data_IF_746037173872
#
_entry.id   IF_746037173872
#
_cell.length_a   1.000
_cell.length_b   1.000
_cell.length_c   1.000
_cell.angle_alpha   90.00
_cell.angle_beta   90.00
_cell.angle_gamma   90.00
#
_symmetry.space_group_name_H-M   'P 1'
#
loop_
_entity.id
_entity.type
_entity.pdbx_description
1 polymer ?
#
# COMPACT_ATOMS: atom_id res chain seq x y z
N UNK A 1 16.35 23.38 18.02
CA UNK A 1 15.89 22.26 17.48
C UNK A 1 15.90 22.60 15.64
N UNK A 2 16.67 21.06 15.38
CA UNK A 2 17.10 20.98 14.02
C UNK A 2 16.02 21.23 13.06
N UNK A 3 15.95 21.39 11.75
CA UNK A 3 15.14 21.73 10.82
C UNK A 3 15.43 21.05 9.51
N UNK A 4 15.06 19.62 9.55
CA UNK A 4 14.74 18.71 8.65
C UNK A 4 13.53 18.95 7.87
N UNK A 5 13.13 18.08 6.42
CA UNK A 5 12.41 17.86 5.85
C UNK A 5 12.64 17.65 4.60
N UNK A 6 11.46 16.81 3.74
CA UNK A 6 11.63 16.30 2.60
C UNK A 6 11.35 17.16 1.48
N UNK A 7 12.70 17.51 0.32
CA UNK A 7 12.65 18.26 -0.74
C UNK A 7 12.14 17.40 -2.24
N UNK A 8 11.49 17.92 -3.06
CA UNK A 8 10.85 17.89 -4.05
C UNK A 8 10.11 18.65 -5.00
N UNK A 9 9.83 18.84 -5.80
CA UNK A 9 9.06 19.72 -6.74
C UNK A 9 7.58 19.63 -6.49
N UNK A 10 7.13 18.43 -6.40
CA UNK A 10 5.86 18.05 -5.97
C UNK A 10 5.64 17.10 -5.10
N UNK A 11 4.73 17.41 -3.70
CA UNK A 11 5.14 16.50 -2.79
C UNK A 11 3.65 15.82 -2.06
N UNK A 12 2.45 16.41 -2.61
CA UNK A 12 1.46 15.75 -2.80
C UNK A 12 1.15 15.23 -0.86
N UNK A 13 0.51 14.21 -0.57
CA UNK A 13 0.41 13.58 0.52
C UNK A 13 1.40 12.70 0.66
N UNK A 14 2.37 12.74 1.51
CA UNK A 14 3.72 12.40 1.94
C UNK A 14 3.70 11.98 3.50
N UNK A 15 3.86 10.26 3.90
CA UNK A 15 3.82 9.86 5.21
C UNK A 15 5.43 10.45 5.86
N UNK A 16 6.30 11.13 5.11
CA UNK A 16 7.57 11.27 5.99
C UNK A 16 7.51 11.93 6.72
N UNK A 17 6.33 13.01 7.10
CA UNK A 17 6.73 13.48 8.34
C UNK A 17 6.08 12.77 9.68
N UNK A 18 4.81 12.03 9.41
CA UNK A 18 4.65 11.15 10.73
C UNK A 18 5.33 9.95 10.72
N UNK A 19 6.36 9.81 9.86
CA UNK A 19 7.62 8.49 9.88
C UNK A 19 8.65 9.69 11.06
N UNK A 20 9.04 10.45 10.43
CA UNK A 20 9.98 10.82 11.15
C UNK A 20 9.33 11.82 13.03
N UNK A 21 8.52 12.02 12.84
CA UNK A 21 8.01 12.39 14.08
C UNK A 21 7.71 11.27 15.27
N UNK A 22 7.99 10.05 14.78
CA UNK A 22 8.48 8.81 15.17
C UNK A 22 9.82 8.62 15.96
N UNK A 23 10.80 8.73 15.39
CA UNK A 23 11.95 8.35 15.17
C UNK A 23 13.16 9.31 16.07
N UNK A 24 12.84 10.89 16.08
CA UNK A 24 12.81 12.22 16.74
C UNK A 24 12.54 13.11 17.02
N UNK A 25 12.81 14.11 17.85
CA UNK A 25 12.24 15.41 18.42
C UNK A 25 13.29 16.62 17.15
N UNK A 26 12.25 16.71 15.85
CA UNK A 26 12.77 17.59 15.00
C UNK A 26 11.85 18.13 14.47
N UNK A 27 11.90 19.39 13.69
CA UNK A 27 10.95 19.98 13.31
C UNK A 27 10.88 19.24 11.54
N UNK A 28 9.93 18.70 11.10
CA UNK A 28 9.89 18.56 9.59
C UNK A 28 8.67 18.82 8.62
N UNK A 29 9.45 19.53 7.67
CA UNK A 29 8.65 20.06 6.62
C UNK A 29 8.45 19.52 5.51
N UNK A 30 7.94 20.13 4.23
CA UNK A 30 7.55 19.59 2.87
C UNK A 30 8.06 20.95 2.79
N UNK A 31 9.56 20.74 1.41
CA UNK A 31 10.20 21.84 0.75
C UNK A 31 9.39 21.46 -0.59
N UNK A 32 8.00 21.84 -1.35
CA UNK A 32 8.34 22.28 -2.73
C UNK A 32 8.38 23.10 -3.13
N UNK A 33 10.11 22.82 -4.02
CA UNK A 33 10.88 23.61 -4.67
C UNK A 33 10.77 23.68 -6.39
N UNK A 34 10.38 25.13 -6.82
CA UNK A 34 10.47 24.72 -8.80
C UNK A 34 12.30 24.31 -9.19
N UNK A 35 12.48 24.13 -9.76
CA UNK A 35 13.72 23.27 -10.51
C UNK A 35 14.69 24.53 -10.94
N UNK A 36 14.07 25.60 -11.35
CA UNK A 36 14.81 26.93 -11.33
C UNK A 36 15.18 27.61 -9.76
N UNK A 37 14.58 27.45 -8.90
CA UNK A 37 15.11 28.07 -7.75
C UNK A 37 15.83 26.81 -6.91
N UNK A 38 16.01 25.77 -7.30
CA UNK A 38 16.82 24.86 -6.89
C UNK A 38 18.01 25.35 -5.93
N UNK A 39 18.81 25.62 -7.04
CA UNK A 39 19.65 26.40 -6.58
C UNK A 39 20.08 27.07 -5.39
N UNK A 40 19.70 27.86 -5.35
CA UNK A 40 19.15 29.38 -4.49
C UNK A 40 18.61 28.53 -3.12
N UNK A 41 17.90 27.47 -3.48
CA UNK A 41 17.28 26.86 -2.06
C UNK A 41 18.47 26.20 -1.37
N UNK A 42 19.21 25.44 -2.09
CA UNK A 42 20.38 24.01 -1.62
C UNK A 42 21.56 25.37 -1.04
N UNK A 43 21.70 26.53 -1.39
CA UNK A 43 22.88 27.10 -0.70
C UNK A 43 22.33 28.59 -0.11
N UNK A 44 21.02 29.03 0.50
CA UNK A 44 20.60 29.65 1.24
C UNK A 44 19.40 29.40 2.04
N UNK A 45 19.22 28.24 1.48
CA UNK A 45 17.80 27.78 2.02
C UNK A 45 18.28 27.54 3.81
N UNK A 46 16.82 27.63 4.37
CA UNK A 46 16.96 27.91 6.45
C UNK A 46 16.51 25.92 6.33
N UNK A 47 17.69 25.10 6.46
CA UNK A 47 17.99 23.86 6.62
C UNK A 47 18.69 23.02 7.29
N UNK A 48 18.50 22.15 7.95
CA UNK A 48 20.23 21.44 8.26
C UNK A 48 19.91 19.92 7.70
N UNK A 49 18.87 19.57 7.67
CA UNK A 49 19.12 18.33 6.83
C UNK A 49 17.61 17.89 5.84
N UNK A 50 17.93 16.89 4.77
CA UNK A 50 16.64 17.08 3.84
C UNK A 50 16.46 15.30 3.40
N UNK A 51 15.48 15.11 3.41
CA UNK A 51 15.22 13.84 2.43
C UNK A 51 15.14 14.49 1.24
N UNK A 52 15.67 14.24 0.09
CA UNK A 52 15.10 13.88 -1.18
C UNK A 52 14.56 13.39 -2.17
N UNK A 53 13.64 13.92 -2.93
CA UNK A 53 12.71 12.97 -3.83
C UNK A 53 12.90 13.30 -5.25
N UNK A 54 12.16 12.60 -6.38
CA UNK A 54 11.73 13.33 -7.61
C UNK A 54 12.09 14.81 -7.57
N UNK A 55 12.18 15.38 -8.59
CA UNK A 55 13.34 14.96 -9.69
C UNK A 55 14.93 14.93 -9.10
N UNK A 56 14.77 15.30 -8.04
CA UNK A 56 16.52 16.10 -7.14
C UNK A 56 17.28 15.17 -7.04
N UNK A 57 17.05 13.98 -6.77
CA UNK A 57 17.78 12.84 -6.67
C UNK A 57 19.44 13.05 -6.78
N UNK A 58 19.30 13.16 -8.16
CA UNK A 58 20.69 13.74 -9.16
C UNK A 58 21.28 14.74 -8.89
N UNK A 59 20.09 16.12 -9.17
CA UNK A 59 20.23 17.41 -9.11
C UNK A 59 20.82 17.79 -8.31
N UNK A 60 20.81 17.28 -7.23
CA UNK A 60 21.13 17.80 -5.60
C UNK A 60 23.29 17.68 -5.30
N UNK A 61 23.70 16.44 -6.31
CA UNK A 61 25.02 16.02 -6.48
C UNK A 61 25.78 17.34 -6.08
N UNK A 62 26.30 17.89 -7.30
CA UNK A 62 27.15 19.23 -8.11
C UNK A 62 26.79 20.23 -6.75
N UNK A 63 26.22 20.15 -5.89
CA UNK A 63 26.23 20.92 -4.53
C UNK A 63 26.73 20.21 -3.31
N UNK A 64 27.15 18.95 -3.70
CA UNK A 64 27.58 18.31 -2.25
C UNK A 64 28.82 17.96 -2.41
N UNK A 65 29.48 18.84 -0.83
CA UNK A 65 30.94 18.68 -1.16
C UNK A 65 31.84 17.42 -0.89
N UNK A 66 30.80 16.45 0.01
CA UNK A 66 31.19 14.63 -0.07
C UNK A 66 30.12 13.91 -0.25
N UNK A 67 30.62 12.97 -0.29
CA UNK A 67 29.27 11.78 -0.58
C UNK A 67 29.40 11.19 -0.27
N UNK A 68 28.52 9.69 0.48
CA UNK A 68 28.71 8.25 0.93
C UNK A 68 28.87 7.19 -0.31
N UNK A 69 30.17 6.43 0.28
CA UNK A 69 30.41 5.26 -0.67
C UNK A 69 29.11 4.88 -1.77
N UNK A 70 28.13 4.86 -0.98
CA UNK A 70 26.55 4.56 -1.66
C UNK A 70 26.31 5.72 -2.73
N UNK A 71 26.45 6.82 -2.59
CA UNK A 71 25.52 7.82 -2.75
C UNK A 71 26.50 8.07 -4.51
N UNK A 72 27.80 7.93 -3.96
CA UNK A 72 28.58 7.80 -5.19
C UNK A 72 28.43 6.57 -6.32
N UNK A 73 28.51 5.06 -5.65
CA UNK A 73 28.41 4.07 -6.40
C UNK A 73 26.70 4.42 -7.60
N UNK A 74 25.87 4.82 -6.48
CA UNK A 74 24.39 4.94 -7.24
C UNK A 74 23.98 5.87 -8.01
N UNK A 75 25.47 7.44 -8.09
CA UNK A 75 24.65 8.00 -8.46
C UNK A 75 23.68 8.72 -8.09
N UNK A 76 23.34 8.74 -6.70
CA UNK A 76 21.68 9.43 -6.66
C UNK A 76 22.05 9.85 -4.92
N UNK A 77 21.29 10.74 -4.68
CA UNK A 77 21.57 10.90 -2.99
C UNK A 77 20.04 11.36 -2.58
N UNK A 78 19.51 10.54 -1.85
CA UNK A 78 18.47 11.02 -1.37
C UNK A 78 18.15 11.50 0.29
N UNK A 79 19.56 11.93 0.58
CA UNK A 79 19.72 12.52 2.08
C UNK A 79 20.48 13.87 2.32
N UNK A 80 20.89 14.56 2.25
CA UNK A 80 21.21 15.88 2.63
C UNK A 80 21.59 16.23 3.73
N UNK A 81 22.76 16.37 4.53
CA UNK A 81 23.33 17.22 5.95
C UNK A 81 23.99 18.72 5.35
N UNK A 82 23.39 19.17 6.24
CA UNK A 82 24.63 20.66 6.26
C UNK A 82 25.24 20.39 7.76
N UNK A 83 26.74 21.00 7.44
CA UNK A 83 27.80 20.30 8.05
C UNK A 83 28.43 22.25 8.49
N UNK A 84 28.68 22.27 9.84
CA UNK A 84 28.75 23.45 10.57
C UNK A 84 30.10 24.44 9.46
N UNK A 85 30.21 24.21 9.11
CA UNK A 85 31.10 24.73 7.78
C UNK A 85 30.42 25.32 6.74
N UNK A 86 28.72 24.96 6.45
CA UNK A 86 28.05 25.31 5.77
C UNK A 86 28.00 24.24 4.31
N UNK A 87 28.92 23.94 4.32
CA UNK A 87 29.08 22.49 2.74
C UNK A 87 27.79 21.15 3.01
N UNK A 88 27.91 20.94 2.06
CA UNK A 88 26.52 19.80 2.16
C UNK A 88 27.40 18.40 2.20
N UNK A 89 26.62 17.25 2.90
CA UNK A 89 27.06 16.10 2.92
C UNK A 89 26.13 15.20 2.09
N UNK A 90 26.18 14.44 0.96
CA UNK A 90 25.29 13.92 0.40
C UNK A 90 25.42 12.23 0.58
N UNK A 91 24.10 11.72 1.22
CA UNK A 91 23.49 10.22 1.36
C UNK A 91 22.52 9.62 0.22
N UNK A 92 22.64 8.30 0.76
CA UNK A 92 21.78 7.52 -0.01
C UNK A 92 21.01 6.25 1.24
N UNK A 93 19.85 6.29 1.28
CA UNK A 93 19.08 5.52 2.35
C UNK A 93 18.44 4.84 1.92
N UNK A 94 17.69 5.28 -0.01
CA UNK A 94 16.93 4.36 -0.46
C UNK A 94 17.78 2.44 -0.20
N UNK A 95 19.27 2.94 -0.39
CA UNK A 95 19.65 1.78 -0.28
C UNK A 95 19.70 0.50 0.82
N UNK A 96 19.52 0.92 1.83
CA UNK A 96 18.76 0.66 3.26
C UNK A 96 18.06 -0.08 3.24
N UNK A 97 17.28 0.95 2.90
CA UNK A 97 15.68 0.63 2.96
C UNK A 97 14.91 -0.44 2.08
N UNK A 98 15.64 -0.38 1.00
CA UNK A 98 15.51 -1.56 -0.05
C UNK A 98 15.76 -3.21 0.46
N UNK A 99 17.07 -3.04 1.18
CA UNK A 99 18.11 -3.96 1.42
C UNK A 99 17.01 -4.70 2.48
N UNK A 100 16.87 -3.98 3.59
CA UNK A 100 15.44 -4.49 4.85
C UNK A 100 14.57 -4.80 4.34
N UNK A 101 14.06 -4.63 3.17
CA UNK A 101 12.63 -5.09 2.66
C UNK A 101 13.27 -6.95 2.02
N UNK A 102 14.14 -6.70 1.36
CA UNK A 102 14.95 -7.74 0.86
C UNK A 102 15.08 -9.04 2.08
N UNK A 103 15.83 -8.70 3.59
CA UNK A 103 15.85 -9.23 4.47
C UNK A 103 14.62 -9.97 4.93
N UNK A 104 13.82 -8.69 5.05
CA UNK A 104 12.24 -9.08 6.16
C UNK A 104 11.86 -9.59 5.14
N UNK A 105 11.72 -9.90 4.00
CA UNK A 105 11.26 -11.04 3.12
C UNK A 105 11.66 -12.42 3.12
N UNK A 106 12.66 -12.87 4.34
CA UNK A 106 13.51 -13.87 4.78
C UNK A 106 13.64 -15.20 3.73
N UNK A 107 13.50 -14.39 2.45
CA UNK A 107 14.15 -15.17 0.91
C UNK A 107 15.47 -15.15 0.65
N UNK A 108 16.46 -15.75 0.80
CA UNK A 108 17.52 -15.88 0.29
C UNK A 108 17.62 -15.79 -1.26
N UNK A 109 18.02 -14.76 -1.58
CA UNK A 109 18.18 -14.47 -3.22
C UNK A 109 19.82 -14.35 -4.08
N UNK A 110 20.80 -15.24 -2.80
CA UNK A 110 21.93 -15.10 -3.46
C UNK A 110 21.89 -16.32 -4.72
N UNK A 111 22.55 -16.29 -5.80
CA UNK A 111 22.28 -16.83 -7.04
C UNK A 111 21.08 -17.07 -7.70
N UNK A 112 20.07 -15.97 -7.38
CA UNK A 112 18.87 -16.23 -7.74
C UNK A 112 18.65 -14.96 -9.46
N UNK A 113 18.05 -15.67 -9.83
CA UNK A 113 17.71 -14.55 -11.45
C UNK A 113 16.92 -13.24 -10.88
N UNK A 114 17.32 -12.81 -10.71
CA UNK A 114 15.64 -11.06 -10.13
C UNK A 114 15.63 -10.45 -11.65
N UNK A 115 14.20 -10.22 -11.63
CA UNK A 115 13.94 -9.14 -12.45
C UNK A 115 13.50 -8.22 -12.00
N UNK A 116 13.87 -6.92 -12.27
CA UNK A 116 13.93 -5.38 -12.02
C UNK A 116 13.13 -4.33 -12.93
N UNK A 117 11.52 -4.78 -12.43
CA UNK A 117 10.58 -3.66 -13.67
C UNK A 117 11.32 -2.45 -13.65
N UNK A 118 11.17 -1.77 -14.35
CA UNK A 118 11.48 -0.33 -14.36
C UNK A 118 12.99 0.09 -14.58
N UNK A 119 13.23 1.13 -14.97
CA UNK A 119 14.48 1.72 -15.43
C UNK A 119 15.09 3.29 -14.55
N UNK A 120 13.31 3.60 -14.21
CA UNK A 120 13.38 4.91 -12.98
C UNK A 120 14.20 4.73 -11.79
N UNK A 121 13.98 5.89 -11.53
CA UNK A 121 15.17 6.73 -10.14
C UNK A 121 15.67 5.34 -8.90
N UNK A 122 14.41 4.77 -8.19
CA UNK A 122 14.62 3.29 -7.70
C UNK A 122 15.15 2.26 -8.29
N UNK A 123 14.84 2.13 -9.50
CA UNK A 123 15.19 0.78 -9.83
C UNK A 123 17.27 0.65 -9.71
N UNK A 124 17.78 1.91 -10.38
CA UNK A 124 19.49 1.84 -9.88
C UNK A 124 19.55 1.39 -8.65
N UNK A 125 18.91 1.57 -7.72
CA UNK A 125 18.97 1.47 -6.53
C UNK A 125 18.82 -0.10 -5.86
N UNK A 126 17.41 -0.44 -6.23
CA UNK A 126 17.19 -1.51 -6.00
C UNK A 126 17.96 -2.37 -7.10
N UNK A 127 18.55 -2.62 -8.00
CA UNK A 127 20.14 -3.47 -9.25
C UNK A 127 21.25 -3.37 -8.20
N UNK A 128 21.51 -2.56 -7.62
CA UNK A 128 22.85 -2.40 -7.01
C UNK A 128 22.99 -2.96 -5.53
N UNK A 129 21.86 -2.83 -5.07
CA UNK A 129 21.65 -3.89 -3.72
C UNK A 129 21.36 -5.18 -4.41
N UNK A 130 20.30 -5.55 -5.38
CA UNK A 130 20.37 -7.11 -5.19
C UNK A 130 21.19 -7.68 -5.67
N UNK A 131 21.93 -6.71 -6.68
CA UNK A 131 24.04 -7.14 -7.41
C UNK A 131 24.42 -7.61 -5.93
N UNK A 132 24.79 -6.31 -4.74
CA UNK A 132 25.49 -6.98 -3.50
C UNK A 132 24.91 -8.08 -3.04
N UNK A 133 23.65 -8.20 -2.86
CA UNK A 133 23.32 -9.67 -1.83
C UNK A 133 23.29 -11.01 -2.94
N UNK A 134 24.05 -10.76 -3.68
CA UNK A 134 24.45 -11.83 -4.79
C UNK A 134 23.27 -12.06 -6.06
N UNK A 135 22.40 -11.80 -6.21
CA UNK A 135 21.15 -11.99 -7.28
C UNK A 135 21.87 -11.66 -8.61
N UNK A 136 21.45 -12.54 -9.61
CA UNK A 136 21.88 -12.20 -11.18
C UNK A 136 20.58 -11.77 -11.28
N UNK A 137 20.92 -9.80 -11.58
CA UNK A 137 19.84 -8.64 -12.03
C UNK A 137 19.98 -9.07 -13.48
N UNK A 138 18.56 -9.03 -14.28
CA UNK A 138 18.10 -8.15 -15.25
C UNK A 138 17.39 -6.91 -15.14
N UNK A 139 16.89 -6.13 -16.34
CA UNK A 139 16.40 -5.09 -16.06
C UNK A 139 15.29 -5.00 -17.53
N UNK A 140 13.82 -5.26 -16.81
CA UNK A 140 12.86 -4.99 -18.09
C UNK A 140 12.38 -3.79 -18.43
N UNK A 141 12.58 -3.10 -19.46
CA UNK A 141 12.40 -1.77 -19.35
C UNK A 141 11.55 -1.44 -21.12
N UNK A 142 10.54 -0.69 -20.77
CA UNK A 142 9.97 -0.53 -22.18
C UNK A 142 10.44 -0.19 -23.69
N UNK A 143 11.76 0.19 -23.36
CA UNK A 143 13.10 0.95 -24.87
C UNK A 143 14.38 -0.10 -24.27
N UNK A 144 13.91 -1.37 -23.29
CA UNK A 144 15.73 -2.30 -23.26
C UNK A 144 15.82 -3.64 -24.26
N UNK A 145 16.68 -3.16 -24.15
CA UNK A 145 16.71 -5.16 -24.98
C UNK A 145 15.91 -6.17 -24.28
N UNK A 146 16.09 -6.57 -22.87
CA UNK A 146 14.58 -7.24 -22.26
C UNK A 146 13.85 -6.16 -21.80
N UNK A 147 12.69 -6.45 -22.46
CA UNK A 147 11.62 -5.55 -22.29
C UNK A 147 10.24 -6.18 -22.01
N UNK A 148 9.37 -5.82 -22.04
CA UNK A 148 7.49 -6.55 -22.12
C UNK A 148 6.78 -7.56 -22.36
N UNK A 149 7.49 -6.78 -24.10
CA UNK A 149 7.31 -8.25 -25.03
C UNK A 149 8.24 -9.06 -25.31
N UNK A 150 9.14 -9.76 -24.53
CA UNK A 150 9.74 -10.85 -24.41
C UNK A 150 10.62 -11.58 -23.21
N UNK A 151 9.51 -11.33 -22.47
CA UNK A 151 9.39 -11.62 -21.14
C UNK A 151 9.60 -13.27 -21.01
N UNK A 152 9.17 -14.19 -21.79
CA UNK A 152 9.60 -15.37 -21.99
C UNK A 152 10.87 -16.02 -22.00
N UNK A 153 12.02 -15.16 -22.35
CA UNK A 153 13.32 -15.29 -22.50
C UNK A 153 13.46 -15.25 -20.81
N UNK A 154 13.01 -14.99 -19.54
CA UNK A 154 12.69 -15.02 -18.13
C UNK A 154 11.95 -16.11 -17.58
N UNK A 155 11.58 -16.71 -17.72
CA UNK A 155 10.29 -17.33 -17.92
C UNK A 155 11.38 -18.28 -16.22
N UNK A 156 12.71 -18.63 -15.93
CA UNK A 156 13.44 -18.89 -15.48
C UNK A 156 13.64 -18.17 -14.06
N UNK A 157 12.68 -16.58 -14.11
CA UNK A 157 12.91 -15.77 -12.93
C UNK A 157 12.46 -16.39 -11.35
N UNK A 158 13.55 -16.04 -10.41
CA UNK A 158 12.80 -16.26 -9.35
C UNK A 158 12.48 -15.00 -8.29
N UNK A 159 13.11 -14.13 -8.52
CA UNK A 159 12.77 -12.70 -7.71
C UNK A 159 12.44 -11.83 -8.88
N UNK A 160 11.09 -11.05 -8.11
CA UNK A 160 10.42 -10.16 -9.19
C UNK A 160 10.57 -8.86 -8.41
N UNK A 161 10.97 -7.72 -8.91
CA UNK A 161 10.83 -6.42 -7.92
C UNK A 161 10.17 -5.32 -9.13
N UNK A 162 9.30 -5.00 -8.70
CA UNK A 162 8.49 -3.92 -9.21
C UNK A 162 8.92 -2.62 -8.68
N UNK A 163 9.54 -2.01 -9.68
CA UNK A 163 10.11 -0.25 -8.99
C UNK A 163 9.63 0.91 -10.30
N UNK A 164 8.42 0.12 -10.88
CA UNK A 164 7.77 1.19 -12.13
C UNK A 164 6.73 1.55 -11.10
N UNK A 165 5.82 2.77 -11.36
CA UNK A 165 4.32 3.34 -10.69
C UNK A 165 3.21 2.58 -11.10
N UNK A 166 3.03 1.48 -11.90
CA UNK A 166 2.32 0.51 -12.40
C UNK A 166 1.51 0.05 -10.65
N UNK A 167 0.18 0.03 -10.96
CA UNK A 167 -0.42 -0.22 -9.81
C UNK A 167 -0.66 0.69 -8.95
N UNK A 168 0.12 1.35 -8.54
CA UNK A 168 -0.13 2.61 -7.42
C UNK A 168 -0.95 3.36 -7.58
N UNK A 169 -1.69 3.77 -6.01
CA UNK A 169 -2.53 4.91 -6.64
C UNK A 169 -2.27 6.30 -7.30
N UNK A 170 -3.50 6.72 -8.08
CA UNK A 170 -4.64 6.44 -7.78
C UNK A 170 -5.10 5.32 -8.65
N UNK A 171 -4.01 4.91 -9.96
CA UNK A 171 -4.03 3.90 -11.12
C UNK A 171 -4.06 2.69 -10.58
N UNK A 172 -4.63 2.00 -9.50
CA UNK A 172 -4.45 0.90 -9.03
C UNK A 172 -5.18 -0.17 -9.78
N UNK A 173 -4.91 -1.83 -9.49
CA UNK A 173 -5.44 -2.65 -10.20
C UNK A 173 -5.46 -3.14 -11.68
N UNK A 174 -3.45 -2.54 -11.61
CA UNK A 174 -2.86 -3.40 -13.40
C UNK A 174 -1.17 -3.43 -12.36
N UNK A 175 -0.81 -5.02 -13.27
CA UNK A 175 0.01 -5.30 -12.34
C UNK A 175 0.78 -5.33 -13.96
N UNK A 176 2.21 -4.71 -13.59
CA UNK A 176 3.32 -5.22 -14.83
C UNK A 176 3.52 -6.22 -15.64
N UNK A 177 3.17 -7.56 -15.16
CA UNK A 177 3.73 -8.73 -15.25
C UNK A 177 2.36 -9.53 -14.91
N UNK A 178 2.18 -10.66 -15.77
CA UNK A 178 1.58 -11.71 -15.00
C UNK A 178 2.77 -12.90 -14.64
N UNK A 179 2.65 -12.93 -13.02
CA UNK A 179 3.70 -14.29 -12.40
C UNK A 179 3.24 -15.67 -12.68
N UNK A 180 1.56 -15.91 -13.49
CA UNK A 180 2.16 -17.34 -13.90
C UNK A 180 3.10 -17.71 -15.09
N UNK A 181 3.49 -16.04 -15.79
CA UNK A 181 5.03 -16.64 -16.75
C UNK A 181 6.03 -16.99 -16.15
N UNK A 182 6.03 -16.92 -14.86
CA UNK A 182 7.37 -17.33 -14.07
C UNK A 182 7.38 -18.36 -12.95
N UNK A 183 7.10 -19.88 -13.84
CA UNK A 183 6.95 -20.84 -12.48
C UNK A 183 7.63 -21.34 -11.49
N UNK A 184 9.33 -20.89 -11.84
CA UNK A 184 9.95 -20.64 -11.00
C UNK A 184 10.30 -19.33 -9.62
N UNK A 185 9.00 -18.42 -9.88
CA UNK A 185 8.99 -16.84 -8.66
C UNK A 185 9.18 -17.46 -7.31
N UNK A 186 9.86 -17.15 -6.84
CA UNK A 186 10.11 -17.54 -5.09
C UNK A 186 10.09 -16.46 -3.99
N UNK A 187 9.90 -15.11 -5.27
CA UNK A 187 9.85 -13.54 -4.31
C UNK A 187 9.32 -12.87 -5.32
N UNK A 188 8.44 -11.89 -4.52
CA UNK A 188 7.99 -10.43 -5.36
C UNK A 188 7.75 -9.66 -4.13
N UNK A 189 8.59 -8.68 -4.92
CA UNK A 189 8.64 -7.36 -4.02
C UNK A 189 8.28 -6.22 -4.74
N UNK A 190 7.41 -5.81 -4.08
CA UNK A 190 7.19 -4.23 -4.98
C UNK A 190 7.58 -2.76 -4.62
N UNK A 191 7.82 -1.97 -4.84
CA UNK A 191 8.39 -0.90 -4.07
C UNK A 191 7.63 0.63 -3.82
N UNK A 192 6.27 0.35 -4.01
CA UNK A 192 4.72 0.68 -4.33
C UNK A 192 4.31 0.59 -2.57
N UNK A 193 3.78 1.18 -1.74
CA UNK A 193 3.83 1.22 -0.59
C UNK A 193 2.17 1.63 -0.54
N UNK A 194 1.67 2.54 -1.78
CA UNK A 194 0.02 2.91 -1.84
C UNK A 194 -0.34 2.59 -3.54
N UNK A 195 -1.58 1.13 -3.22
CA UNK A 195 -2.18 0.86 -2.01
C UNK A 195 -1.32 -0.33 -1.42
N UNK A 196 -1.47 -0.79 -0.61
CA UNK A 196 -0.68 -1.69 0.36
C UNK A 196 -0.38 -2.94 -0.19
N UNK A 197 -1.49 -3.52 -0.93
CA UNK A 197 -1.38 -4.93 -1.37
C UNK A 197 -1.69 -4.49 -3.12
N UNK A 198 -0.70 -4.07 -3.79
CA UNK A 198 -0.52 -3.77 -5.63
C UNK A 198 -0.89 -4.86 -6.28
N UNK A 199 -1.64 -4.91 -7.64
CA UNK A 199 -2.53 -6.06 -8.24
C UNK A 199 -1.42 -6.91 -8.17
N UNK A 200 -0.16 -6.77 -7.98
CA UNK A 200 1.06 -7.65 -8.30
C UNK A 200 1.62 -8.53 -7.42
N UNK A 201 1.20 -7.91 -6.57
CA UNK A 201 1.09 -8.18 -4.65
C UNK A 201 0.26 -9.50 -4.29
N UNK A 202 -1.06 -9.40 -5.11
CA UNK A 202 -2.39 -9.88 -4.75
C UNK A 202 -2.32 -10.91 -5.89
N UNK A 203 -1.27 -10.73 -7.07
CA UNK A 203 -1.18 -12.68 -7.39
C UNK A 203 -0.16 -13.13 -7.23
N UNK A 204 0.95 -12.11 -6.30
CA UNK A 204 1.64 -13.22 -5.36
C UNK A 204 1.16 -14.19 -4.14
N UNK A 205 0.16 -13.36 -3.84
CA UNK A 205 -0.88 -13.81 -2.72
C UNK A 205 -1.45 -14.92 -3.23
N UNK A 206 -2.16 -14.78 -3.92
CA UNK A 206 -3.07 -15.86 -4.77
C UNK A 206 -2.13 -17.04 -5.11
N UNK A 207 -1.51 -16.73 -5.71
CA UNK A 207 -0.35 -18.52 -6.05
C UNK A 207 0.54 -18.57 -5.16
N UNK A 208 0.61 -18.30 -3.50
CA UNK A 208 1.37 -18.64 -2.47
C UNK A 208 3.15 -18.03 -2.76
N UNK A 209 3.19 -16.84 -3.24
CA UNK A 209 4.64 -16.51 -3.46
C UNK A 209 4.51 -15.45 -2.19
N UNK A 210 5.85 -15.83 -1.43
CA UNK A 210 6.55 -14.65 -0.70
C UNK A 210 6.19 -13.27 -1.42
N UNK A 211 5.66 -12.49 -0.60
CA UNK A 211 5.98 -10.61 -1.42
C UNK A 211 6.00 -9.88 -0.25
N UNK A 212 6.22 -8.57 -0.61
CA UNK A 212 6.28 -7.72 0.51
C UNK A 212 6.47 -6.21 -0.34
N UNK A 213 5.82 -5.43 0.40
CA UNK A 213 5.58 -4.15 -0.30
C UNK A 213 6.64 -2.62 -0.08
N UNK A 214 6.40 -1.72 -0.57
CA UNK A 214 7.73 -0.59 -0.26
C UNK A 214 7.37 0.11 1.02
N UNK A 215 6.31 0.05 2.00
CA UNK A 215 5.91 0.44 3.44
C UNK A 215 7.11 -0.19 4.32
N UNK A 216 8.23 -1.06 4.29
CA UNK A 216 8.94 -1.71 4.64
C UNK A 216 10.23 -0.41 4.29
N UNK A 217 10.56 -0.70 2.72
CA UNK A 217 11.34 0.36 2.71
C UNK A 217 11.23 1.51 2.69
N UNK A 218 9.97 1.79 3.33
CA UNK A 218 9.30 3.68 3.00
C UNK A 218 10.08 4.10 5.14
N UNK A 219 9.45 3.07 5.77
CA UNK A 219 10.30 3.52 7.08
C UNK A 219 11.60 3.18 7.23
N UNK A 220 12.04 2.24 6.81
CA UNK A 220 13.54 1.79 6.81
C UNK A 220 14.52 2.82 6.38
N UNK A 221 14.38 3.84 5.13
CA UNK A 221 15.03 4.55 4.73
C UNK A 221 14.86 5.82 5.73
N UNK A 222 13.84 6.02 5.80
CA UNK A 222 13.22 7.00 6.97
C UNK A 222 14.08 7.07 8.21
N UNK A 223 14.23 6.01 8.76
CA UNK A 223 14.82 5.11 10.46
C UNK A 223 16.43 5.86 9.80
N UNK A 224 17.35 5.06 8.37
CA UNK A 224 18.42 5.53 7.97
C UNK A 224 18.82 6.99 7.91
N UNK A 225 17.82 7.68 7.35
CA UNK A 225 17.62 9.35 7.28
C UNK A 225 17.96 10.14 8.63
N UNK A 226 17.41 9.85 9.37
CA UNK A 226 17.23 10.25 10.95
C UNK A 226 18.43 9.83 11.64
N UNK A 227 19.05 8.65 11.42
CA UNK A 227 20.60 8.29 11.42
C UNK A 227 21.56 9.15 11.03
N UNK A 228 21.47 9.83 9.78
CA UNK A 228 22.40 10.45 8.91
C UNK A 228 22.69 11.90 9.27
N UNK A 229 20.96 12.67 9.92
CA UNK A 229 20.23 13.87 10.18
C UNK A 229 21.51 14.15 11.67
N UNK A 230 20.98 12.82 12.48
CA UNK A 230 21.31 13.42 13.89
C UNK A 230 22.78 12.60 14.21
N UNK A 231 23.19 11.93 13.67
CA UNK A 231 24.47 11.28 14.21
C UNK A 231 24.65 10.07 14.95
N UNK A 232 23.22 9.77 14.96
CA UNK A 232 22.90 8.88 16.31
C UNK A 232 22.37 7.20 15.65
N UNK A 233 22.19 6.14 16.44
CA UNK A 233 22.13 5.18 15.95
C UNK A 233 20.55 4.52 16.81
N UNK A 234 19.83 4.01 15.50
CA UNK A 234 18.15 3.45 16.23
C UNK A 234 17.88 2.73 15.97
N UNK A 235 17.63 1.56 17.30
CA UNK A 235 17.48 0.42 16.82
C UNK A 235 16.28 -0.08 15.51
N UNK A 236 16.81 -1.10 15.14
CA UNK A 236 16.31 -1.88 13.71
C UNK A 236 14.65 -2.33 14.48
N UNK A 237 14.06 -2.56 15.51
CA UNK A 237 12.96 -2.75 15.61
C UNK A 237 12.25 -1.59 15.99
N UNK A 238 12.61 -0.54 15.97
CA UNK A 238 11.89 0.52 15.48
C UNK A 238 11.35 0.66 14.25
N UNK A 239 11.86 0.27 12.94
CA UNK A 239 11.40 0.07 11.72
C UNK A 239 9.79 -0.98 11.94
N UNK A 240 9.98 -1.89 12.31
CA UNK A 240 8.88 -2.91 12.78
C UNK A 240 7.57 -2.18 13.77
N UNK A 241 8.07 -1.28 14.75
CA UNK A 241 6.82 -0.87 15.43
C UNK A 241 6.29 0.48 14.52
N UNK A 242 7.33 1.28 14.00
CA UNK A 242 6.92 2.14 12.81
C UNK A 242 5.83 1.38 12.04
N UNK A 243 6.07 0.59 11.49
CA UNK A 243 5.78 -0.05 9.97
C UNK A 243 4.32 -0.70 10.47
N UNK A 244 3.99 -1.09 11.67
CA UNK A 244 2.97 -1.74 12.30
C UNK A 244 1.97 -0.35 12.62
N UNK A 245 2.53 0.33 13.14
CA UNK A 245 1.19 1.65 13.17
C UNK A 245 1.11 2.15 11.93
N UNK A 246 1.50 2.83 11.03
CA UNK A 246 1.38 3.26 9.72
C UNK A 246 0.28 2.33 8.86
N UNK A 247 0.86 1.04 8.86
CA UNK A 247 -0.04 -0.28 8.53
C UNK A 247 -1.81 -0.23 8.98
N UNK A 248 -1.62 -0.05 10.59
CA UNK A 248 -2.75 0.33 11.10
C UNK A 248 -3.51 1.13 10.36
N UNK A 249 -2.83 2.20 10.64
CA UNK A 249 -3.85 4.14 9.97
C UNK A 249 -4.10 3.97 8.69
N UNK A 250 -3.38 3.19 8.15
CA UNK A 250 -3.67 3.24 6.25
C UNK A 250 -4.89 2.03 6.00
N UNK A 251 -4.31 1.10 6.83
CA UNK A 251 -5.46 -0.14 6.03
C UNK A 251 -6.98 0.26 6.77
N UNK A 252 -7.75 0.01 5.54
CA UNK A 252 -9.11 0.04 5.75
C UNK A 252 -9.71 -1.44 6.67
N UNK A 253 -10.47 -1.07 7.60
CA UNK A 253 -11.56 -2.16 7.96
C UNK A 253 -12.91 -2.47 6.95
N UNK A 254 -12.39 -3.69 6.20
CA UNK A 254 -13.97 -3.86 5.35
C UNK A 254 -14.93 -5.01 6.28
N UNK A 255 -15.69 -4.76 6.17
CA UNK A 255 -17.10 -5.08 7.04
C UNK A 255 -18.04 -6.14 5.81
N UNK A 256 -18.06 -6.87 5.83
CA UNK A 256 -18.63 -8.02 4.67
C UNK A 256 -19.80 -8.82 5.85
N UNK A 257 -20.96 -9.41 4.95
CA UNK A 257 -21.97 -10.41 5.50
C UNK A 257 -23.15 -10.52 5.35
N UNK A 258 -23.82 -10.94 5.84
CA UNK A 258 -25.43 -11.05 5.17
C UNK A 258 -26.42 -10.10 5.39
N UNK A 259 -27.39 -9.44 5.00
CA UNK A 259 -28.25 -8.42 5.16
C UNK A 259 -28.69 -8.47 6.39
N UNK A 260 -28.75 -7.54 6.99
CA UNK A 260 -29.17 -7.61 8.39
C UNK A 260 -28.26 -7.42 9.16
N UNK A 261 -26.83 -8.14 8.97
CA UNK A 261 -26.08 -8.73 9.80
C UNK A 261 -25.47 -7.50 10.95
N UNK A 262 -25.91 -5.72 10.87
CA UNK A 262 -25.38 -4.86 11.21
C UNK A 262 -23.99 -4.59 11.16
N UNK A 263 -23.90 -4.84 9.89
CA UNK A 263 -22.47 -4.03 9.21
C UNK A 263 -22.31 -2.36 9.31
N UNK A 264 -23.93 -1.57 8.79
CA UNK A 264 -23.61 -0.40 9.05
C UNK A 264 -23.62 -0.03 10.75
N UNK A 265 -24.03 -0.74 11.82
CA UNK A 265 -24.15 0.05 12.92
C UNK A 265 -22.67 -0.46 13.69
N UNK A 266 -21.87 -1.72 13.00
CA UNK A 266 -21.07 -1.89 13.49
C UNK A 266 -19.84 -0.78 12.85
N UNK A 267 -20.01 -0.28 11.96
CA UNK A 267 -18.98 0.33 11.04
C UNK A 267 -18.65 1.63 11.55
N UNK A 268 -20.43 2.08 11.87
CA UNK A 268 -20.66 3.61 12.72
C UNK A 268 -19.99 3.47 14.26
N UNK A 269 -19.49 2.42 15.24
CA UNK A 269 -19.15 2.36 16.21
C UNK A 269 -17.93 2.66 15.97
N UNK A 270 -16.88 1.63 14.52
CA UNK A 270 -15.78 1.81 14.40
C UNK A 270 -15.33 3.02 14.13
N UNK A 271 -15.95 3.68 13.24
CA UNK A 271 -15.77 4.93 13.07
C UNK A 271 -15.74 6.12 13.69
N UNK A 272 -16.63 6.14 14.93
CA UNK A 272 -16.53 7.28 16.20
C UNK A 272 -15.59 6.77 16.70
N UNK A 273 -14.65 5.30 16.96
CA UNK A 273 -14.23 4.92 18.18
C UNK A 273 -12.51 5.13 17.56
N UNK A 274 -12.47 5.09 16.33
CA UNK A 274 -11.37 5.16 15.95
C UNK A 274 -10.91 6.39 14.95
N UNK A 275 -11.89 7.55 15.24
CA UNK A 275 -11.70 8.78 14.26
C UNK A 275 -11.67 8.34 12.94
N UNK A 276 -11.92 7.31 12.32
CA UNK A 276 -11.89 7.31 11.18
C UNK A 276 -13.29 7.61 10.41
N UNK A 277 -12.71 7.87 8.49
CA UNK A 277 -14.32 8.19 8.01
C UNK A 277 -15.09 6.90 7.83
N UNK A 278 -16.19 7.33 7.59
CA UNK A 278 -16.92 5.73 7.62
C UNK A 278 -17.96 5.89 6.07
N UNK A 279 -17.38 4.83 5.31
CA UNK A 279 -18.09 4.33 3.69
C UNK A 279 -18.91 3.57 3.77
N UNK A 280 -19.84 3.46 3.01
CA UNK A 280 -20.86 2.70 2.65
C UNK A 280 -21.09 2.63 0.96
N UNK A 281 -20.88 0.93 1.09
CA UNK A 281 -20.83 0.74 -0.81
C UNK A 281 -22.66 0.83 -1.26
N UNK A 282 -22.91 0.60 -0.82
CA UNK A 282 -24.87 1.25 -1.07
C UNK A 282 -25.07 2.32 -1.31
N UNK A 283 -24.35 3.65 -0.23
CA UNK A 283 -25.30 5.11 -0.47
C UNK A 283 -24.26 5.18 -1.52
N UNK A 284 -23.29 4.98 -2.16
CA UNK A 284 -22.20 5.48 -2.76
C UNK A 284 -22.84 4.89 -4.15
N UNK A 285 -23.45 3.57 -4.59
CA UNK A 285 -24.34 3.11 -5.68
C UNK A 285 -25.10 4.24 -5.62
N UNK A 286 -25.89 4.15 -4.90
CA UNK A 286 -26.85 5.56 -4.83
C UNK A 286 -27.24 6.80 -5.22
N UNK A 287 -25.65 7.28 -5.01
CA UNK A 287 -25.41 8.36 -5.38
C UNK A 287 -24.90 8.47 -6.74
N UNK A 288 -24.11 8.00 -7.07
CA UNK A 288 -23.81 7.26 -8.52
C UNK A 288 -25.01 7.35 -9.70
N UNK A 289 -25.67 6.28 -9.16
CA UNK A 289 -27.02 6.34 -9.79
C UNK A 289 -27.95 7.11 -9.68
N UNK A 290 -28.10 8.11 -9.13
CA UNK A 290 -28.92 9.33 -8.48
C UNK A 290 -30.84 8.60 -8.14
N UNK A 291 -30.37 7.45 -7.88
CA UNK A 291 -31.59 6.77 -8.34
C UNK A 291 -31.83 5.39 -6.72
N UNK A 292 -32.97 5.40 -5.98
CA UNK A 292 -32.51 4.01 -4.78
C UNK A 292 -32.14 2.81 -5.42
N UNK A 293 -31.62 1.70 -4.36
CA UNK A 293 -31.54 0.40 -5.12
C UNK A 293 -32.56 -0.15 -5.68
N UNK A 294 -33.29 -0.16 -5.14
CA UNK A 294 -35.09 -1.27 -5.18
C UNK A 294 -35.07 -0.61 -7.12
N UNK A 295 -35.00 0.69 -7.25
CA UNK A 295 -35.67 0.76 -8.66
C UNK A 295 -33.93 0.59 -9.83
N UNK A 296 -33.07 0.21 -9.22
CA UNK A 296 -32.10 -0.09 -10.26
C UNK A 296 -32.57 -1.83 -10.41
N UNK A 297 -32.64 -2.12 -9.21
CA UNK A 297 -33.27 -3.59 -9.54
C UNK A 297 -34.52 -3.71 -10.37
N UNK A 298 -35.69 -2.72 -10.20
CA UNK A 298 -36.68 -3.25 -11.18
C UNK A 298 -36.83 -2.31 -12.56
N UNK A 299 -35.72 -1.42 -12.66
CA UNK A 299 -35.72 -1.11 -14.12
C UNK A 299 -34.47 -1.51 -14.58
N UNK A 300 -33.13 -2.48 -14.25
CA UNK A 300 -32.29 -2.48 -14.82
C UNK A 300 -31.60 -4.07 -14.55
N UNK A 301 -32.26 -4.69 -13.30
CA UNK A 301 -31.95 -6.06 -12.90
C UNK A 301 -31.04 -6.22 -12.30
N UNK A 302 -30.49 -7.07 -11.65
CA UNK A 302 -29.69 -7.51 -10.57
C UNK A 302 -28.00 -7.48 -11.30
N UNK A 303 -27.66 -7.62 -12.63
CA UNK A 303 -26.40 -7.71 -13.28
C UNK A 303 -26.17 -6.15 -13.50
N UNK A 304 -26.80 -5.14 -14.09
CA UNK A 304 -26.89 -3.90 -14.14
C UNK A 304 -26.53 -3.37 -12.43
N UNK A 305 -26.85 -3.90 -11.25
CA UNK A 305 -26.69 -3.63 -9.86
C UNK A 305 -25.24 -3.50 -9.77
N UNK A 306 -24.70 -5.05 -9.70
CA UNK A 306 -23.64 -5.82 -9.40
C UNK A 306 -22.42 -4.51 -10.46
N UNK A 307 -22.89 -4.29 -11.55
CA UNK A 307 -21.76 -3.29 -12.33
C UNK A 307 -21.58 -1.73 -10.96
N UNK A 308 -22.59 -1.42 -11.49
CA UNK A 308 -22.62 -0.23 -10.33
C UNK A 308 -22.13 -0.76 -8.61
N UNK A 309 -22.10 -1.77 -8.38
CA UNK A 309 -21.77 -2.11 -6.79
C UNK A 309 -19.87 -2.24 -7.14
N UNK A 310 -19.41 -3.15 -8.37
CA UNK A 310 -18.45 -3.10 -8.12
C UNK A 310 -17.42 -1.80 -8.54
N UNK A 311 -18.27 -0.74 -9.37
CA UNK A 311 -17.43 0.49 -9.68
C UNK A 311 -17.46 1.29 -8.37
N UNK A 312 -18.73 0.95 -7.24
CA UNK A 312 -18.42 1.82 -6.24
C UNK A 312 -17.45 1.48 -5.42
N UNK A 313 -17.19 -0.01 -5.49
CA UNK A 313 -16.14 -0.70 -3.82
C UNK A 313 -14.73 -0.24 -5.50
N UNK A 314 -14.29 -0.45 -6.53
CA UNK A 314 -13.33 0.28 -6.99
C UNK A 314 -12.83 1.68 -6.48
N UNK A 315 -13.99 2.28 -6.28
CA UNK A 315 -13.59 3.73 -6.37
C UNK A 315 -13.25 3.77 -4.51
N UNK A 316 -14.10 3.26 -3.64
CA UNK A 316 -13.87 3.12 -2.37
C UNK A 316 -12.93 2.12 -1.89
N UNK A 317 -12.54 1.36 -2.62
CA UNK A 317 -11.14 0.32 -1.90
C UNK A 317 -10.05 1.08 -2.09
N UNK A 318 -9.69 2.16 -2.95
CA UNK A 318 -8.32 2.79 -3.30
C UNK A 318 -8.49 4.19 -1.98
N UNK A 319 -9.18 4.02 -0.88
CA UNK A 319 -8.85 4.85 -0.07
C UNK A 319 -8.01 3.90 1.06
N UNK A 320 -7.59 4.84 2.31
CA UNK A 320 -7.11 4.49 2.92
C UNK A 320 -7.62 5.12 4.73
N UNK A 321 -7.36 3.93 5.75
CA UNK A 321 -7.26 4.38 6.49
C UNK A 321 -9.51 4.48 6.99
N UNK A 322 -9.92 4.17 6.41
CA UNK A 322 -11.41 4.28 6.24
C UNK A 322 -12.41 2.90 6.90
N UNK A 323 -13.42 3.26 7.54
CA UNK A 323 -13.95 1.86 7.94
C UNK A 323 -14.88 2.02 6.74
N UNK A 324 -15.57 0.87 5.74
CA UNK A 324 -16.35 -0.18 4.82
C UNK A 324 -16.92 -0.91 4.98
N UNK A 325 -18.32 -0.07 5.02
CA UNK A 325 -19.36 -1.35 4.67
C UNK A 325 -19.53 -1.34 3.92
N UNK A 326 -20.06 -2.53 3.47
CA UNK A 326 -20.72 -3.33 2.19
C UNK A 326 -21.96 -3.77 2.10
N UNK A 327 -22.18 -3.77 0.98
CA UNK A 327 -23.79 -4.23 0.06
C UNK A 327 -23.66 -6.15 0.72
N UNK A 328 -24.75 -6.49 1.12
CA UNK A 328 -24.72 -7.91 1.10
C UNK A 328 -24.44 -9.01 0.40
N UNK A 329 -24.25 -8.38 -1.14
CA UNK A 329 -23.92 -9.34 -1.89
C UNK A 329 -23.29 -9.17 -2.69
N UNK A 330 -21.77 -8.22 -1.99
CA UNK A 330 -20.28 -7.81 -2.55
C UNK A 330 -19.30 -9.08 -2.68
N UNK A 331 -19.92 -10.13 -2.24
CA UNK A 331 -19.04 -11.50 -2.47
C UNK A 331 -19.58 -12.24 -3.35
N UNK A 332 -20.57 -12.01 -4.30
CA UNK A 332 -21.22 -12.81 -5.06
C UNK A 332 -20.32 -12.13 -6.51
N UNK A 333 -19.74 -10.90 -7.00
CA UNK A 333 -18.64 -11.16 -7.71
C UNK A 333 -16.90 -11.42 -7.03
N UNK A 334 -16.64 -12.20 -7.92
CA UNK A 334 -15.10 -12.48 -7.35
C UNK A 334 -13.85 -11.47 -7.60
N UNK A 335 -14.25 -10.43 -8.27
CA UNK A 335 -13.70 -9.52 -9.26
C UNK A 335 -13.57 -8.67 -7.87
N UNK A 336 -14.64 -8.28 -6.96
CA UNK A 336 -14.51 -7.10 -5.87
C UNK A 336 -13.64 -7.53 -4.77
N UNK A 337 -12.79 -8.98 -4.46
CA UNK A 337 -12.05 -9.30 -3.76
C UNK A 337 -10.87 -8.46 -3.88
N UNK A 338 -10.29 -8.28 -4.85
CA UNK A 338 -8.54 -7.13 -5.34
C UNK A 338 -9.42 -5.73 -4.89
N UNK A 339 -10.31 -5.60 -5.33
CA UNK A 339 -10.86 -4.03 -4.89
C UNK A 339 -11.25 -3.95 -3.51
N UNK A 340 -11.51 -4.79 -2.56
CA UNK A 340 -11.45 -4.34 -1.35
C UNK A 340 -9.80 -4.79 -0.36
N UNK A 341 -9.65 -5.88 -1.17
CA UNK A 341 -8.45 -6.56 0.07
C UNK A 341 -7.05 -5.80 -0.45
N UNK A 342 -7.02 -4.16 -1.32
CA UNK A 342 -5.78 -3.68 -1.85
C UNK A 342 -4.99 -2.77 -0.89
N UNK A 343 -6.22 -2.35 -0.27
CA UNK A 343 -5.92 -1.90 1.09
C UNK A 343 -6.61 -1.84 2.38
N UNK A 344 -7.30 -2.79 2.08
CA UNK A 344 -8.30 -3.32 3.93
C UNK A 344 -8.19 -4.60 4.07
N UNK A 345 -8.26 -4.88 5.60
CA UNK A 345 -9.02 -6.02 6.43
C UNK A 345 -9.87 -6.38 5.88
N UNK A 346 -10.25 -7.36 5.83
CA UNK A 346 -11.59 -7.61 5.44
C UNK A 346 -12.11 -8.81 6.52
N UNK A 347 -13.42 -8.19 7.05
CA UNK A 347 -14.20 -8.65 8.38
C UNK A 347 -15.22 -9.32 8.33
N UNK A 348 -15.42 -10.44 8.00
CA UNK A 348 -16.79 -11.31 7.87
C UNK A 348 -17.63 -10.63 9.03
N UNK A 349 -18.88 -10.16 9.54
CA UNK A 349 -19.71 -10.48 10.32
C UNK A 349 -20.86 -11.53 9.97
N UNK A 350 -20.66 -12.47 10.99
CA UNK A 350 -21.41 -13.86 10.94
C UNK A 350 -22.33 -13.62 11.98
N UNK A 351 -23.95 -13.87 11.82
CA UNK A 351 -24.34 -13.34 12.39
C UNK A 351 -25.72 -14.90 12.38
N UNK A 352 -26.81 -14.82 13.52
CA UNK A 352 -27.07 -16.20 13.38
C UNK A 352 -28.55 -15.94 12.47
N UNK A 353 -28.90 -17.08 11.60
CA UNK A 353 -30.11 -16.70 10.74
C UNK A 353 -31.29 -16.11 11.56
N UNK A 354 -31.51 -16.71 12.52
CA UNK A 354 -32.86 -16.02 13.75
C UNK A 354 -32.79 -14.94 14.15
N UNK A 355 -31.75 -14.49 13.91
CA UNK A 355 -31.59 -12.60 14.26
C UNK A 355 -31.05 -11.67 13.34
N UNK A 356 -31.62 -12.39 12.17
CA UNK A 356 -31.64 -11.60 11.09
C UNK A 356 -32.94 -11.16 10.76
N UNK A 357 -33.07 -9.28 10.49
CA UNK A 357 -34.58 -9.03 10.50
C UNK A 357 -35.03 -9.36 8.95
N UNK A 358 -36.40 -9.66 8.32
CA UNK A 358 -36.52 -10.59 7.37
C UNK A 358 -37.46 -8.72 6.26
N UNK A 359 -37.56 -7.64 7.38
CA UNK A 359 -38.33 -6.90 6.47
C UNK A 359 -37.37 -5.78 5.88
N UNK A 360 -37.69 -5.23 4.69
CA UNK A 360 -37.25 -4.05 4.15
C UNK A 360 -36.39 -4.52 3.12
N UNK A 361 -36.24 -5.32 2.22
CA UNK A 361 -34.87 -5.44 1.36
C UNK A 361 -35.52 -6.71 -0.06
N UNK A 362 -34.87 -5.81 -1.07
CA UNK A 362 -35.64 -6.73 -2.68
C UNK A 362 -35.18 -7.92 -2.57
N UNK A 363 -33.87 -8.40 -2.45
CA UNK A 363 -33.42 -9.84 -2.76
C UNK A 363 -33.87 -10.82 -1.44
N UNK A 364 -33.84 -10.69 -0.07
CA UNK A 364 -34.35 -10.96 0.86
C UNK A 364 -35.88 -11.70 0.67
N UNK A 365 -36.50 -11.10 0.60
CA UNK A 365 -37.56 -11.05 0.32
C UNK A 365 -38.38 -12.13 -0.83
N UNK A 366 -37.74 -12.36 -1.83
CA UNK A 366 -37.77 -12.86 -3.21
C UNK A 366 -37.39 -14.90 -2.52
N UNK A 367 -36.64 -14.77 -1.61
CA UNK A 367 -35.50 -15.79 -1.44
C UNK A 367 -35.43 -16.37 0.05
N UNK A 368 -35.68 -17.75 0.32
CA UNK A 368 -35.73 -18.42 1.54
C UNK A 368 -34.35 -18.11 2.07
N UNK A 369 -34.27 -17.10 3.54
CA UNK A 369 -32.99 -16.53 3.65
C UNK A 369 -32.06 -18.04 4.40
N UNK A 370 -32.15 -18.77 4.25
CA UNK A 370 -31.33 -20.16 4.73
C UNK A 370 -30.99 -20.58 3.37
N UNK A 371 -31.40 -20.22 2.32
CA UNK A 371 -30.99 -21.09 0.67
C UNK A 371 -29.96 -19.34 0.54
N UNK A 372 -30.67 -18.80 0.99
CA UNK A 372 -29.25 -17.38 0.49
C UNK A 372 -28.21 -17.30 1.10
N UNK A 373 -28.39 -18.19 2.08
CA UNK A 373 -27.04 -17.97 3.50
C UNK A 373 -25.77 -19.10 2.67
N UNK A 374 -26.61 -20.57 2.67
CA UNK A 374 -25.72 -21.39 2.37
C UNK A 374 -25.21 -21.09 0.98
N UNK A 375 -25.61 -20.17 -0.09
CA UNK A 375 -24.96 -20.06 -1.55
C UNK A 375 -24.22 -19.25 -1.27
N UNK A 376 -24.31 -17.98 -0.36
CA UNK A 376 -23.21 -16.93 0.19
C UNK A 376 -22.03 -17.22 1.26
N UNK A 377 -22.35 -18.31 2.49
CA UNK A 377 -21.24 -18.97 3.28
C UNK A 377 -20.02 -18.63 2.50
N UNK A 378 -19.95 -19.73 1.64
CA UNK A 378 -18.46 -20.39 1.13
C UNK A 378 -17.96 -18.83 0.43
N UNK A 379 -18.71 -18.12 -0.40
CA UNK A 379 -17.93 -16.88 -0.65
C UNK A 379 -17.72 -16.06 0.25
N UNK A 380 -18.01 -15.50 1.32
CA UNK A 380 -17.87 -14.80 2.30
C UNK A 380 -16.44 -15.11 3.16
N UNK A 381 -16.46 -16.23 3.19
CA UNK A 381 -15.62 -17.71 4.22
C UNK A 381 -14.29 -17.10 3.20
N UNK A 382 -14.38 -17.00 1.82
CA UNK A 382 -13.15 -16.77 1.33
C UNK A 382 -12.77 -15.83 0.48
N UNK A 383 -13.32 -14.66 1.21
CA UNK A 383 -13.19 -13.12 0.89
C UNK A 383 -12.36 -12.53 2.53
N UNK A 384 -13.39 -13.40 3.76
CA UNK A 384 -12.63 -12.71 4.84
C UNK A 384 -11.21 -13.03 5.44
N UNK A 385 -10.62 -12.25 5.70
CA UNK A 385 -9.32 -12.68 6.41
C UNK A 385 -9.46 -12.59 7.93
N UNK A 386 -10.67 -12.50 8.84
CA UNK A 386 -11.13 -13.06 9.91
C UNK A 386 -13.06 -12.80 9.75
N UNK A 387 -13.50 -14.15 11.14
CA UNK A 387 -14.86 -14.24 10.82
C UNK A 387 -15.08 -13.63 12.23
N UNK A 388 -15.97 -12.86 12.59
CA UNK A 388 -16.26 -12.07 13.82
C UNK A 388 -17.90 -12.70 14.42
N UNK A 389 -17.89 -13.35 15.34
CA UNK A 389 -19.34 -13.46 16.08
C UNK A 389 -20.14 -12.37 16.54
N UNK A 390 -21.20 -12.12 15.61
CA UNK A 390 -21.84 -10.81 15.60
C UNK A 390 -23.59 -10.93 16.68
N UNK A 391 -23.16 -11.97 17.22
CA UNK A 391 -24.44 -12.56 18.18
C UNK A 391 -24.49 -11.67 19.32
N UNK A 392 -23.73 -11.41 19.92
CA UNK A 392 -23.93 -10.43 20.78
C UNK A 392 -24.08 -9.16 21.01
N UNK A 393 -23.60 -8.23 22.13
CA UNK A 393 -23.80 -6.46 21.89
C UNK A 393 -23.03 -5.98 20.58
N UNK A 394 -23.13 -4.86 20.21
CA UNK A 394 -22.38 -4.49 18.99
C UNK A 394 -21.17 -3.82 19.59
N UNK A 395 -20.60 -3.41 21.07
CA UNK A 395 -19.58 -3.26 21.55
C UNK A 395 -18.90 -4.33 21.65
N UNK A 396 -19.27 -5.76 21.86
CA UNK A 396 -18.78 -7.14 21.63
C UNK A 396 -17.65 -7.16 20.43
N UNK A 397 -18.53 -7.04 19.59
CA UNK A 397 -18.06 -7.18 18.09
C UNK A 397 -17.35 -6.06 17.80
N UNK A 398 -17.18 -4.86 18.22
CA UNK A 398 -16.45 -3.82 17.60
C UNK A 398 -14.97 -4.31 18.13
N UNK A 399 -15.25 -4.93 19.69
CA UNK A 399 -13.94 -4.92 20.73
C UNK A 399 -13.21 -6.33 20.12
N UNK A 400 -14.03 -7.39 19.31
CA UNK A 400 -13.43 -8.36 18.83
C UNK A 400 -12.58 -7.98 17.24
N UNK A 401 -12.95 -7.14 16.61
CA UNK A 401 -12.59 -6.36 15.60
C UNK A 401 -11.08 -5.72 16.19
N UNK A 402 -11.17 -4.98 17.23
CA UNK A 402 -10.08 -3.96 17.47
C UNK A 402 -8.73 -5.29 18.06
N UNK A 403 -9.11 -6.86 18.52
CA UNK A 403 -8.34 -7.60 19.24
C UNK A 403 -7.87 -8.13 17.68
N UNK A 404 -7.83 -8.18 16.79
CA UNK A 404 -7.44 -8.66 15.52
C UNK A 404 -6.47 -7.95 14.87
N UNK A 405 -7.03 -6.44 15.11
CA UNK A 405 -6.53 -5.25 14.55
C UNK A 405 -4.71 -4.89 15.63
N UNK A 406 -4.70 -5.80 16.03
CA UNK A 406 -3.48 -5.14 17.61
C UNK A 406 -2.25 -6.05 17.47
#
# INVERSE_FOLDING_TARGET
MMRCGLLGEKLGHSYSPAIHAELADYAYKLYEVAPDALAAFLTGGDFDALNVTIPYKKAVIPYCAELSPIAQKLGSVNVLVRRPDGTLYGDNADAFGFEYLVRHSGVDIAGKKALVLGNGGASATVQAVLAQLGARVTVISRSGEDNYTNLGRHADAQVIVNTTPVGMYPNTGKAAVDLRQFPQCALVLDVVYNPARTALLLQAEALGIPCAGGLYMLVAQAKRSCEVFTGTTIDDGEILRIYRRMRQEMENIVLIGMPGSGKSTIAALLAERLHRPLLDSDAQVVETAGRPIPDIFAADGEDAFRTLETAALAELGKRSGAILATGGGSVCCAENYPLLHQNGTIFWLRRDLALLPKDGRPISQRSDLAELYAQREPLYASFADAVIDNNGTPEQTVQQILEVLA
#
